data_IF_008253451127
#
_entry.id   IF_008253451127
#
_cell.length_a   1.000
_cell.length_b   1.000
_cell.length_c   1.000
_cell.angle_alpha   90.00
_cell.angle_beta   90.00
_cell.angle_gamma   90.00
#
_symmetry.space_group_name_H-M   'P 1'
#
loop_
_entity.id
_entity.type
_entity.pdbx_description
1 polymer ?
#
# COMPACT_ATOMS: atom_id res chain seq x y z
N UNK A 1 14.60 9.63 16.90
CA UNK A 1 14.50 9.82 14.66
C UNK A 1 13.53 9.66 14.27
N UNK A 2 13.21 9.98 13.46
CA UNK A 2 11.73 10.14 13.04
C UNK A 2 12.55 9.56 11.38
N UNK A 3 11.77 8.72 10.81
CA UNK A 3 11.58 8.63 9.85
C UNK A 3 10.77 9.18 8.69
N UNK A 4 10.74 9.95 7.91
CA UNK A 4 9.28 10.37 7.13
C UNK A 4 9.54 9.62 5.68
N UNK A 5 7.97 9.00 5.76
CA UNK A 5 7.91 7.87 4.58
C UNK A 5 6.75 8.96 3.97
N UNK A 6 7.54 9.22 2.77
CA UNK A 6 6.43 10.22 1.58
C UNK A 6 6.21 8.50 0.49
N UNK A 7 5.47 8.78 -0.31
CA UNK A 7 5.07 8.21 -1.28
C UNK A 7 3.83 8.06 -1.54
N UNK A 8 3.39 7.13 -2.71
CA UNK A 8 2.01 6.61 -3.12
C UNK A 8 1.35 5.61 -2.85
N UNK A 9 0.56 5.29 -2.94
CA UNK A 9 0.12 4.20 -3.40
C UNK A 9 -1.52 3.64 -4.08
N UNK A 10 -1.11 2.46 -4.84
CA UNK A 10 -1.73 2.07 -5.60
C UNK A 10 -2.98 1.07 -5.14
N UNK A 11 -4.05 1.10 -5.42
CA UNK A 11 -5.28 -0.07 -5.15
C UNK A 11 -5.88 -0.79 -6.45
N UNK A 12 -6.17 -1.32 -6.24
CA UNK A 12 -7.22 -1.76 -7.48
C UNK A 12 -8.22 -3.22 -6.69
N UNK A 13 -9.40 -3.12 -6.85
CA UNK A 13 -10.40 -3.48 -6.21
C UNK A 13 -11.39 -4.76 -7.55
N UNK A 14 -11.83 -5.71 -6.99
CA UNK A 14 -12.83 -6.11 -8.41
C UNK A 14 -14.01 -5.95 -7.57
N UNK A 15 -15.04 -4.95 -7.68
CA UNK A 15 -16.46 -4.45 -6.90
C UNK A 15 -17.27 -5.85 -6.96
N UNK A 16 -17.77 -6.40 -5.73
CA UNK A 16 -18.54 -7.49 -5.83
C UNK A 16 -20.08 -6.49 -5.57
N UNK A 17 -20.60 -5.96 -4.58
CA UNK A 17 -21.79 -5.24 -4.50
C UNK A 17 -21.93 -3.93 -4.55
N UNK A 18 -20.57 -3.71 -4.28
CA UNK A 18 -20.78 -1.87 -3.60
C UNK A 18 -19.20 -1.36 -4.55
N UNK A 19 -19.21 -0.22 -5.00
CA UNK A 19 -18.16 0.45 -5.36
C UNK A 19 -17.79 1.77 -3.66
N UNK A 20 -16.62 1.55 -3.70
CA UNK A 20 -16.17 2.55 -2.45
C UNK A 20 -15.38 3.88 -3.16
N UNK A 21 -16.03 5.25 -2.65
CA UNK A 21 -15.48 6.34 -3.04
C UNK A 21 -14.21 6.51 -2.45
N UNK A 22 -13.28 7.38 -3.74
CA UNK A 22 -11.77 7.33 -3.36
C UNK A 22 -11.53 8.13 -2.49
N UNK A 23 -11.96 8.72 -1.94
CA UNK A 23 -11.88 9.89 -0.41
C UNK A 23 -11.84 8.79 0.60
N UNK A 24 -12.72 7.44 0.58
CA UNK A 24 -12.64 6.42 1.77
C UNK A 24 -11.46 6.05 1.66
N UNK A 25 -11.06 5.54 0.65
CA UNK A 25 -9.99 4.83 0.65
C UNK A 25 -8.93 5.42 0.66
N UNK A 26 -8.52 6.68 0.52
CA UNK A 26 -7.90 8.19 1.21
C UNK A 26 -7.43 8.06 2.31
N UNK A 27 -8.21 7.96 2.98
CA UNK A 27 -8.32 8.30 4.27
C UNK A 27 -7.83 7.27 5.23
N UNK A 28 -8.33 5.80 4.85
CA UNK A 28 -8.57 4.40 5.01
C UNK A 28 -6.64 4.11 4.97
N UNK A 29 -5.77 4.94 3.62
CA UNK A 29 -4.73 4.12 3.49
C UNK A 29 -3.77 5.24 4.42
N UNK A 30 -4.42 6.71 3.93
CA UNK A 30 -3.29 7.66 5.61
C UNK A 30 -3.62 7.37 6.73
N UNK A 31 -4.70 6.50 7.42
CA UNK A 31 -4.76 6.08 9.11
C UNK A 31 -3.72 5.15 9.16
N UNK A 32 -3.56 4.53 8.00
CA UNK A 32 -2.13 3.35 8.63
C UNK A 32 -1.08 3.81 8.00
N UNK A 33 -1.20 4.81 7.28
CA UNK A 33 0.09 5.34 6.99
C UNK A 33 1.11 6.64 7.95
N UNK A 34 0.23 6.50 9.02
CA UNK A 34 0.81 7.45 10.07
C UNK A 34 1.03 6.47 11.18
N UNK A 35 1.13 5.70 11.57
CA UNK A 35 1.76 4.84 12.09
C UNK A 35 3.18 4.53 12.02
N UNK A 36 3.86 4.63 13.03
CA UNK A 36 5.13 3.57 12.63
C UNK A 36 5.63 2.66 12.38
N UNK A 37 4.97 2.07 11.36
CA UNK A 37 6.13 0.96 11.05
C UNK A 37 6.60 0.18 10.15
N UNK A 38 7.26 -1.22 9.53
CA UNK A 38 7.38 -2.08 8.76
C UNK A 38 6.61 -1.65 7.54
N UNK A 39 7.03 -1.20 6.22
CA UNK A 39 6.23 -0.97 4.87
C UNK A 39 5.70 -2.09 4.62
N UNK A 40 6.24 -3.50 4.89
CA UNK A 40 5.36 -4.69 4.62
C UNK A 40 4.31 -4.91 5.50
N UNK A 41 4.30 -4.42 6.91
CA UNK A 41 3.08 -4.80 7.62
C UNK A 41 2.00 -3.73 7.14
N UNK A 42 2.10 -2.59 7.12
CA UNK A 42 1.40 -1.28 6.42
C UNK A 42 0.95 -2.24 5.25
N UNK A 43 1.69 -2.49 3.98
CA UNK A 43 0.74 -3.13 2.99
C UNK A 43 0.05 -3.90 2.84
N UNK A 44 0.41 -5.11 3.96
CA UNK A 44 -0.51 -6.06 4.41
C UNK A 44 -1.85 -5.54 5.21
N UNK A 45 -1.77 -4.47 6.14
CA UNK A 45 -3.00 -3.98 7.12
C UNK A 45 -3.76 -3.62 6.14
N UNK A 46 -3.23 -2.49 5.08
CA UNK A 46 -4.09 -2.17 3.97
C UNK A 46 -4.74 -2.82 3.18
N UNK A 47 -4.16 -4.15 2.78
CA UNK A 47 -5.10 -5.19 2.03
C UNK A 47 -6.14 -5.74 2.89
N UNK A 48 -5.98 -5.85 3.96
CA UNK A 48 -6.79 -6.24 4.77
C UNK A 48 -8.04 -5.07 4.93
N UNK A 49 -7.48 -4.13 5.43
CA UNK A 49 -8.72 -3.33 5.95
C UNK A 49 -9.59 -3.16 4.55
N UNK A 50 -8.97 -3.01 2.98
CA UNK A 50 -9.54 -2.64 2.12
C UNK A 50 -10.54 -4.05 1.84
N UNK A 51 -10.22 -5.11 1.81
CA UNK A 51 -10.88 -6.31 1.65
C UNK A 51 -11.83 -6.45 2.84
N UNK A 52 -11.86 -5.98 3.49
CA UNK A 52 -13.07 -6.00 4.96
C UNK A 52 -14.15 -4.51 4.27
N UNK A 53 -13.57 -3.25 3.95
CA UNK A 53 -14.45 -2.07 3.83
C UNK A 53 -15.17 -2.57 2.05
N UNK A 54 -14.32 -3.35 1.04
CA UNK A 54 -15.25 -3.28 -0.25
C UNK A 54 -15.73 -4.66 -0.52
N UNK A 55 -15.82 -5.96 0.80
CA UNK A 55 -16.55 -6.69 1.12
C UNK A 55 -16.25 -8.03 -0.34
N UNK A 56 -14.81 -7.62 -0.25
CA UNK A 56 -14.45 -8.57 -1.36
C UNK A 56 -12.56 -8.98 -0.80
N UNK A 57 -12.96 -9.93 -1.42
CA UNK A 57 -11.28 -10.70 -1.13
C UNK A 57 -10.18 -10.30 -2.04
N UNK A 58 -10.59 -9.52 -3.77
CA UNK A 58 -10.30 -9.36 -4.62
C UNK A 58 -9.64 -8.11 -4.53
N UNK A 59 -8.36 -7.75 -4.23
CA UNK A 59 -8.19 -6.62 -3.89
C UNK A 59 -6.85 -6.59 -3.66
N UNK A 60 -6.08 -5.37 -4.51
CA UNK A 60 -4.70 -5.07 -4.88
C UNK A 60 -3.94 -4.01 -4.46
N UNK A 61 -2.99 -3.95 -3.80
CA UNK A 61 -2.06 -2.80 -3.10
C UNK A 61 -0.49 -2.98 -3.26
N UNK A 62 -0.23 -1.65 -3.87
CA UNK A 62 1.01 -1.13 -3.89
C UNK A 62 1.09 -0.15 -3.27
N UNK A 63 2.64 0.13 -2.69
CA UNK A 63 2.65 1.34 -1.62
C UNK A 63 4.54 1.45 -2.49
N UNK A 64 4.42 2.25 -2.77
CA UNK A 64 6.21 3.12 -3.27
C UNK A 64 5.94 4.19 -2.23
N UNK A 65 7.61 4.00 -1.37
CA UNK A 65 7.61 5.13 -0.46
C UNK A 65 9.27 5.38 -0.56
N UNK A 66 9.39 6.34 -0.02
CA UNK A 66 10.70 7.03 -0.23
C UNK A 66 11.04 6.95 1.23
N UNK A 67 11.99 6.88 1.69
CA UNK A 67 12.56 6.60 3.18
C UNK A 67 13.55 7.82 3.40
N UNK A 68 13.26 8.56 3.91
CA UNK A 68 14.46 9.95 4.10
C UNK A 68 14.57 9.18 5.71
N UNK A 69 15.58 8.64 5.58
CA UNK A 69 16.63 8.42 7.09
C UNK A 69 17.08 9.74 7.23
N UNK A 70 17.35 10.10 8.81
CA UNK A 70 18.16 10.95 9.24
C UNK A 70 19.10 10.91 9.35
N UNK A 71 20.52 11.71 8.79
CA UNK A 71 21.89 11.23 9.01
C UNK A 71 22.36 11.28 10.35
N UNK A 72 23.23 10.34 10.98
CA UNK A 72 23.62 10.85 11.77
C UNK A 72 25.41 10.80 11.31
N UNK A 73 26.05 11.78 11.90
CA UNK A 73 27.51 11.32 11.91
C UNK A 73 28.25 11.75 10.24
N UNK A 74 27.74 12.25 9.77
CA UNK A 74 27.97 13.11 8.56
C UNK A 74 27.87 11.84 7.47
N UNK A 75 27.00 10.19 7.70
CA UNK A 75 26.88 9.54 6.64
C UNK A 75 26.18 10.66 5.17
N UNK A 76 26.04 10.28 4.36
CA UNK A 76 25.57 10.73 3.08
C UNK A 76 23.70 10.55 3.13
N UNK A 77 23.24 11.42 3.11
CA UNK A 77 22.37 11.32 2.50
C UNK A 77 21.24 10.32 1.45
N UNK A 78 20.85 9.02 1.51
CA UNK A 78 20.44 8.18 0.46
C UNK A 78 19.11 8.18 0.68
N UNK A 79 18.12 8.64 -0.45
CA UNK A 79 16.68 8.71 -0.74
C UNK A 79 16.78 6.96 -1.06
N UNK A 80 16.13 6.45 -0.07
CA UNK A 80 15.65 4.55 -0.04
C UNK A 80 14.33 4.70 -1.40
N UNK A 81 14.26 3.95 -1.90
CA UNK A 81 13.04 3.76 -2.47
C UNK A 81 12.53 2.19 -2.68
N UNK A 82 11.25 2.21 -2.03
CA UNK A 82 11.19 0.56 -1.46
C UNK A 82 9.70 0.26 -2.23
N UNK A 83 9.42 -0.59 -2.88
CA UNK A 83 8.06 -1.00 -3.12
C UNK A 83 7.73 -2.31 -2.78
N UNK A 84 5.99 -1.96 -1.84
CA UNK A 84 5.86 -3.09 -1.39
C UNK A 84 4.45 -3.29 -1.79
N UNK A 85 3.79 -4.60 -2.51
CA UNK A 85 3.03 -4.87 -2.63
C UNK A 85 2.02 -6.37 -2.18
N UNK A 86 0.82 -6.32 -2.11
CA UNK A 86 -0.10 -7.58 -1.40
C UNK A 86 -1.48 -7.50 -2.26
N UNK A 87 -1.31 -8.95 -1.95
CA UNK A 87 -2.87 -9.15 -3.66
C UNK A 87 -3.14 -10.09 -2.74
N UNK A 88 -4.97 -10.14 -2.76
CA UNK A 88 -5.49 -11.05 -2.31
C UNK A 88 -6.86 -11.33 -3.60
N UNK A 89 -7.55 -12.36 -3.38
CA UNK A 89 -8.55 -13.30 -3.98
C UNK A 89 -7.78 -13.65 -5.56
N UNK A 90 -8.72 -13.05 -7.01
CA UNK A 90 -7.99 -13.01 -8.07
C UNK A 90 -7.23 -12.68 -8.14
N UNK A 91 -6.45 -11.81 -7.70
CA UNK A 91 -5.03 -10.88 -7.95
C UNK A 91 -4.05 -11.86 -7.27
N UNK A 92 -4.29 -12.96 -6.79
CA UNK A 92 -2.94 -13.92 -6.70
C UNK A 92 -3.13 -14.99 -7.54
N UNK A 93 -4.60 -15.30 -8.21
CA UNK A 93 -4.84 -16.57 -8.68
C UNK A 93 -4.83 -16.51 -10.19
N UNK A 94 -5.19 -15.19 -10.78
CA UNK A 94 -5.17 -14.80 -12.17
C UNK A 94 -4.35 -14.01 -12.81
N UNK A 95 -3.69 -14.39 -13.43
CA UNK A 95 -2.13 -14.21 -14.00
C UNK A 95 -2.37 -12.45 -14.68
N UNK A 96 -3.61 -12.39 -15.55
CA UNK A 96 -3.27 -12.03 -16.44
C UNK A 96 -4.11 -10.41 -15.37
N UNK A 97 -4.77 -10.61 -14.39
CA UNK A 97 -5.03 -9.77 -13.05
C UNK A 97 -3.97 -8.90 -12.56
N UNK A 98 -3.11 -9.90 -12.26
CA UNK A 98 -1.57 -9.45 -11.23
C UNK A 98 -0.99 -8.69 -12.52
N UNK A 99 -0.93 -9.26 -13.66
CA UNK A 99 0.08 -8.28 -14.97
C UNK A 99 -0.08 -7.49 -14.86
N UNK A 100 -2.30 -6.98 -15.44
CA UNK A 100 -2.59 -5.61 -15.66
C UNK A 100 -2.47 -4.66 -14.61
N UNK A 101 -2.69 -5.21 -12.88
CA UNK A 101 -2.42 -3.99 -12.05
C UNK A 101 -0.58 -3.71 -11.77
N UNK A 102 0.29 -4.49 -12.14
CA UNK A 102 1.54 -4.14 -12.18
C UNK A 102 1.93 -3.55 -13.32
N UNK A 103 1.16 -3.14 -14.24
CA UNK A 103 1.77 -2.73 -15.48
C UNK A 103 2.31 -1.13 -15.53
#
# INVERSE_FOLDING_TARGET
HFVTIDGTATVSYIPKDTVIGLSKINRLVGFFAQRPQVQERLTQQVLVALQTLTNTEDVAVSINATHYCVKARGIRDTNSYTKTSALGGRFLTDNELKREFFR
#
